data_IF_544054785160
#
_entry.id   IF_544054785160
#
_cell.length_a   1.000
_cell.length_b   1.000
_cell.length_c   1.000
_cell.angle_alpha   90.00
_cell.angle_beta   90.00
_cell.angle_gamma   90.00
#
_symmetry.space_group_name_H-M   'P 1'
#
loop_
_entity.id
_entity.type
_entity.pdbx_description
1 polymer ?
#
# COMPACT_ATOMS: atom_id res chain seq x y z
N UNK A 1 24.41 -1.43 6.16
CA UNK A 1 23.41 -1.93 6.67
C UNK A 1 22.22 -2.45 5.61
N UNK A 2 21.84 -3.79 5.93
CA UNK A 2 20.88 -4.16 4.67
C UNK A 2 19.85 -3.61 4.70
N UNK A 3 19.41 -2.78 3.75
CA UNK A 3 18.20 -2.12 3.24
C UNK A 3 16.83 -3.11 3.23
N UNK A 4 16.17 -3.14 4.39
CA UNK A 4 15.06 -3.82 4.18
C UNK A 4 13.95 -4.28 2.99
N UNK A 5 13.43 -4.85 2.53
CA UNK A 5 13.04 -5.03 1.48
C UNK A 5 11.72 -6.04 1.48
N UNK A 6 10.54 -4.94 2.01
CA UNK A 6 9.48 -5.47 2.24
C UNK A 6 8.39 -6.21 0.82
N UNK A 7 8.67 -5.61 0.26
CA UNK A 7 8.01 -5.41 -1.56
C UNK A 7 8.55 -5.40 -2.55
N UNK A 8 9.35 -7.10 -3.08
CA UNK A 8 9.96 -7.44 -4.27
C UNK A 8 8.62 -7.45 -5.48
N UNK A 9 9.71 -7.41 -6.61
CA UNK A 9 8.92 -7.39 -7.81
C UNK A 9 8.44 -9.10 -7.56
N UNK A 10 9.19 -10.23 -6.87
CA UNK A 10 8.81 -11.23 -7.04
C UNK A 10 7.84 -11.58 -5.79
N UNK A 11 7.77 -10.79 -4.91
CA UNK A 11 6.51 -10.86 -3.98
C UNK A 11 5.49 -10.45 -4.76
N UNK A 12 5.20 -9.16 -5.31
CA UNK A 12 4.08 -9.29 -5.82
C UNK A 12 3.25 -9.58 -6.88
N UNK A 13 4.62 -10.17 -7.80
CA UNK A 13 4.35 -11.87 -8.40
C UNK A 13 3.35 -12.57 -8.05
N UNK A 14 3.71 -13.07 -7.07
CA UNK A 14 3.44 -14.20 -6.10
C UNK A 14 2.59 -13.90 -5.69
N UNK A 15 2.17 -12.63 -4.99
CA UNK A 15 0.67 -12.52 -4.36
C UNK A 15 -0.44 -12.51 -5.39
N UNK A 16 -0.25 -11.51 -6.33
CA UNK A 16 -0.99 -11.76 -7.31
C UNK A 16 -1.55 -13.06 -7.86
N UNK A 17 -0.81 -13.86 -8.36
CA UNK A 17 -0.76 -15.31 -9.19
C UNK A 17 -1.75 -16.44 -7.59
N UNK A 18 -1.51 -16.20 -6.13
CA UNK A 18 -1.60 -17.24 -5.23
C UNK A 18 -2.81 -16.43 -4.17
N UNK A 19 -3.09 -15.01 -4.59
CA UNK A 19 -3.78 -14.40 -3.53
C UNK A 19 -5.36 -14.44 -4.24
N UNK A 20 -6.59 -14.70 -3.11
CA UNK A 20 -7.56 -14.58 -3.87
C UNK A 20 -7.92 -13.08 -4.43
N UNK A 21 -8.80 -12.94 -5.17
CA UNK A 21 -9.05 -11.72 -6.31
C UNK A 21 -8.82 -10.59 -5.84
N UNK A 22 -10.23 -10.89 -4.62
CA UNK A 22 -10.49 -9.46 -3.72
C UNK A 22 -9.51 -9.13 -2.81
N UNK A 23 -8.35 -9.78 -2.78
CA UNK A 23 -6.94 -9.43 -1.95
C UNK A 23 -5.99 -8.94 -2.81
N UNK A 24 -5.76 -9.11 -3.99
CA UNK A 24 -4.84 -8.55 -5.13
C UNK A 24 -5.59 -7.38 -5.48
N UNK A 25 -7.01 -6.74 -5.63
CA UNK A 25 -7.92 -5.87 -5.96
C UNK A 25 -7.69 -4.93 -4.28
N UNK A 26 -7.27 -4.69 -3.64
CA UNK A 26 -7.41 -4.41 -2.48
C UNK A 26 -5.82 -3.57 -2.39
N UNK A 27 -4.95 -4.97 -2.10
CA UNK A 27 -3.87 -4.37 -2.92
C UNK A 27 -3.40 -3.82 -3.70
N UNK A 28 -3.76 -4.10 -5.27
CA UNK A 28 -3.87 -2.81 -6.00
C UNK A 28 -3.99 -1.42 -5.84
N UNK A 29 -5.26 -1.56 -5.74
CA UNK A 29 -5.99 -0.47 -5.28
C UNK A 29 -5.48 0.75 -4.47
N UNK A 30 -4.79 0.41 -3.16
CA UNK A 30 -4.10 1.09 -2.05
C UNK A 30 -2.27 0.82 -2.73
N UNK A 31 -1.98 -0.09 -3.32
CA UNK A 31 -0.86 0.84 -4.38
C UNK A 31 -0.59 1.90 -5.08
N UNK A 32 -1.76 1.68 -6.11
CA UNK A 32 -2.25 2.50 -6.98
C UNK A 32 -2.67 4.10 -6.18
N UNK A 33 -3.18 4.26 -5.20
CA UNK A 33 -3.48 5.14 -4.54
C UNK A 33 -2.45 6.06 -3.61
N UNK A 34 -1.48 5.11 -3.56
CA UNK A 34 -0.30 5.29 -2.41
C UNK A 34 0.88 5.83 -3.75
N UNK A 35 0.85 5.53 -4.69
CA UNK A 35 1.47 5.96 -5.90
C UNK A 35 1.02 7.52 -6.36
N UNK A 36 -0.41 7.57 -6.51
CA UNK A 36 -0.74 8.57 -6.84
C UNK A 36 -0.72 9.91 -6.09
N UNK A 37 -0.49 9.63 -4.48
CA UNK A 37 -0.11 10.51 -3.64
C UNK A 37 0.84 11.29 -3.46
N UNK A 38 1.87 10.50 -4.52
CA UNK A 38 3.35 10.59 -4.21
C UNK A 38 3.44 11.77 -5.45
N UNK A 39 2.79 11.57 -6.67
CA UNK A 39 2.44 12.73 -7.88
C UNK A 39 2.26 14.04 -7.40
N UNK A 40 2.94 15.03 -8.04
CA UNK A 40 2.38 16.45 -7.53
C UNK A 40 1.33 16.32 -7.67
N UNK A 41 0.74 17.72 -7.18
CA UNK A 41 -0.54 18.19 -7.49
C UNK A 41 -1.26 18.36 -8.44
N UNK A 42 -0.29 18.83 -9.41
CA UNK A 42 -0.35 19.53 -11.30
C UNK A 42 -0.64 18.07 -11.44
N UNK A 43 0.15 17.16 -11.42
CA UNK A 43 -0.32 15.99 -12.18
C UNK A 43 -1.18 15.09 -11.19
N UNK A 44 -1.49 14.92 -10.37
CA UNK A 44 -3.02 14.40 -9.83
C UNK A 44 -4.08 15.24 -10.31
N UNK A 45 -4.00 16.52 -10.67
CA UNK A 45 -5.03 17.67 -10.91
C UNK A 45 -5.75 16.75 -12.73
N UNK A 46 -4.26 16.60 -13.22
CA UNK A 46 -4.08 16.31 -14.88
C UNK A 46 -3.87 14.93 -15.37
N UNK A 47 -4.28 14.12 -14.21
CA UNK A 47 -3.90 12.83 -14.73
C UNK A 47 -2.84 12.24 -15.77
N UNK A 48 -1.62 13.15 -15.76
CA UNK A 48 -0.94 13.12 -16.05
C UNK A 48 0.71 13.26 -15.57
N UNK A 49 1.82 12.57 -15.93
CA UNK A 49 3.27 12.74 -15.04
C UNK A 49 4.27 13.88 -16.10
N UNK A 50 4.42 15.39 -15.72
CA UNK A 50 5.01 16.18 -16.09
C UNK A 50 6.33 16.01 -15.89
N UNK A 51 6.73 15.38 -14.35
CA UNK A 51 8.28 15.73 -13.55
C UNK A 51 8.59 14.48 -14.17
N UNK A 52 9.78 14.09 -14.79
CA UNK A 52 10.62 13.12 -14.87
C UNK A 52 11.70 13.11 -13.79
N UNK A 53 11.02 12.68 -12.24
CA UNK A 53 11.71 12.11 -11.16
C UNK A 53 11.69 11.24 -10.95
N UNK A 54 11.27 9.97 -11.70
CA UNK A 54 11.15 8.60 -11.07
C UNK A 54 9.73 8.41 -10.09
N UNK A 55 8.87 9.11 -9.59
CA UNK A 55 8.31 9.00 -8.19
C UNK A 55 7.21 9.39 -8.86
N UNK A 56 5.77 8.37 -8.57
CA UNK A 56 4.69 8.02 -8.43
C UNK A 56 4.54 7.43 -10.02
N UNK A 57 3.89 7.67 -10.90
CA UNK A 57 3.57 7.14 -12.49
C UNK A 57 4.33 7.39 -13.52
N UNK A 58 4.70 6.34 -14.08
CA UNK A 58 5.49 6.88 -15.27
C UNK A 58 4.26 6.80 -16.39
N UNK A 59 4.80 8.55 -17.37
CA UNK A 59 3.88 9.04 -18.05
C UNK A 59 2.95 7.70 -19.12
N UNK A 60 3.63 6.73 -19.46
CA UNK A 60 2.97 5.84 -20.40
C UNK A 60 1.81 5.01 -19.53
N UNK A 61 1.45 5.38 -18.17
CA UNK A 61 0.72 4.62 -16.96
C UNK A 61 -0.06 5.66 -16.30
N UNK A 62 0.53 7.07 -16.72
CA UNK A 62 0.06 8.04 -15.71
C UNK A 62 -1.36 8.11 -15.57
N UNK A 63 -2.12 8.58 -16.64
CA UNK A 63 -3.41 8.92 -17.04
C UNK A 63 -4.35 7.50 -16.40
N UNK A 64 -3.94 6.04 -16.66
CA UNK A 64 -4.71 4.89 -16.11
C UNK A 64 -3.69 4.65 -14.89
N UNK A 65 -3.61 4.86 -14.38
CA UNK A 65 -3.01 4.88 -13.08
C UNK A 65 -3.60 5.92 -12.17
N UNK A 66 -3.72 7.18 -12.48
CA UNK A 66 -4.79 8.16 -12.03
C UNK A 66 -5.98 7.94 -11.70
N UNK A 67 -6.50 7.19 -13.13
CA UNK A 67 -8.17 7.07 -12.99
C UNK A 67 -8.31 5.90 -12.49
N UNK A 68 -7.91 4.65 -12.14
CA UNK A 68 -7.76 3.47 -11.64
C UNK A 68 -7.86 3.47 -10.07
N UNK A 69 -6.73 4.62 -9.50
CA UNK A 69 -6.35 5.24 -8.25
C UNK A 69 -7.74 5.77 -7.79
N UNK A 70 -8.58 6.52 -8.24
CA UNK A 70 -9.30 7.54 -8.21
C UNK A 70 -10.60 6.90 -8.40
N UNK A 71 -10.91 6.24 -9.09
CA UNK A 71 -12.11 5.24 -9.29
C UNK A 71 -12.22 3.93 -7.93
N UNK A 72 -10.81 3.61 -7.28
CA UNK A 72 -10.74 2.85 -6.37
C UNK A 72 -11.57 3.76 -5.17
N UNK A 73 -10.60 4.99 -5.30
CA UNK A 73 -11.14 5.53 -4.21
C UNK A 73 -13.09 6.25 -4.38
N UNK A 74 -13.21 6.19 -5.36
CA UNK A 74 -15.32 6.63 -5.60
C UNK A 74 -16.00 5.13 -5.25
N UNK A 75 -15.32 4.18 -5.51
CA UNK A 75 -16.03 2.83 -5.20
C UNK A 75 -16.13 1.97 -4.35
N UNK A 76 -15.78 3.09 -3.71
CA UNK A 76 -15.49 2.39 -1.67
C UNK A 76 -14.43 1.47 -2.25
N UNK A 77 -13.32 0.99 -2.88
CA UNK A 77 -12.17 0.35 -2.06
C UNK A 77 -12.39 -1.08 -3.72
N UNK A 78 -13.65 -0.95 -4.63
CA UNK A 78 -13.44 -1.79 -5.80
C UNK A 78 -12.94 -1.23 -6.61
N UNK A 79 -12.60 -2.42 -7.56
CA UNK A 79 -12.15 -2.23 -9.28
C UNK A 79 -12.98 -2.81 -10.02
N UNK A 80 -13.33 -2.38 -10.78
CA UNK A 80 -13.28 -3.04 -12.42
C UNK A 80 -12.57 -4.15 -13.10
N UNK A 81 -13.18 -4.83 -13.43
CA UNK A 81 -12.75 -6.19 -14.40
C UNK A 81 -11.11 -5.67 -14.93
N UNK A 82 -11.59 -4.44 -16.11
CA UNK A 82 -10.46 -4.26 -16.90
C UNK A 82 -9.51 -3.66 -16.13
N UNK A 83 -9.72 -2.93 -14.86
CA UNK A 83 -8.35 -2.26 -14.60
C UNK A 83 -7.60 -3.13 -13.68
N UNK A 84 -8.10 -4.04 -13.14
CA UNK A 84 -7.76 -5.55 -12.25
C UNK A 84 -6.65 -6.14 -13.55
N UNK A 85 -7.30 -6.22 -15.00
CA UNK A 85 -6.09 -7.06 -15.44
C UNK A 85 -5.64 -6.11 -16.05
N UNK A 86 -5.37 -4.84 -16.46
CA UNK A 86 -4.68 -4.31 -16.72
C UNK A 86 -3.30 -4.23 -15.79
N UNK A 87 -3.99 -4.21 -14.41
CA UNK A 87 -2.25 -4.43 -13.44
C UNK A 87 -1.87 -5.59 -12.86
N UNK A 88 -2.51 -6.46 -12.95
CA UNK A 88 -2.25 -7.69 -13.54
C UNK A 88 -1.77 -8.65 -14.26
N UNK A 89 -2.10 -8.08 -15.40
CA UNK A 89 -1.63 -8.89 -16.64
C UNK A 89 0.09 -8.71 -17.00
N UNK A 90 0.43 -10.21 -17.13
CA UNK A 90 1.77 -10.19 -17.02
C UNK A 90 2.86 -9.16 -18.43
N UNK A 91 3.86 -8.40 -18.14
CA UNK A 91 4.71 -8.25 -19.71
C UNK A 91 5.48 -9.30 -20.03
N UNK A 92 6.20 -8.70 -21.33
CA UNK A 92 6.88 -9.74 -21.51
C UNK A 92 7.76 -10.92 -20.71
N UNK A 93 8.39 -9.79 -19.56
CA UNK A 93 9.35 -10.83 -18.96
C UNK A 93 8.76 -11.65 -17.92
N UNK A 94 7.12 -11.22 -17.52
CA UNK A 94 6.50 -12.50 -16.79
C UNK A 94 6.13 -11.89 -15.91
N UNK A 95 6.32 -10.38 -15.17
CA UNK A 95 5.71 -9.72 -14.08
C UNK A 95 4.42 -9.01 -14.23
N UNK A 96 3.47 -8.57 -13.75
CA UNK A 96 2.39 -7.78 -13.39
C UNK A 96 3.08 -6.48 -13.36
N UNK A 97 1.97 -5.84 -14.33
CA UNK A 97 2.59 -4.60 -14.37
C UNK A 97 2.97 -3.89 -13.43
N UNK A 98 1.87 -3.75 -12.10
CA UNK A 98 2.22 -3.25 -10.52
C UNK A 98 3.78 -3.18 -10.01
N UNK A 99 4.28 -4.44 -10.49
CA UNK A 99 6.06 -4.67 -10.45
C UNK A 99 6.84 -3.84 -11.02
N UNK A 100 6.37 -3.19 -11.88
CA UNK A 100 7.30 -1.93 -11.85
C UNK A 100 7.25 -0.50 -11.09
N UNK A 101 6.62 -0.46 -10.02
CA UNK A 101 6.49 0.23 -9.18
C UNK A 101 6.97 -0.26 -7.62
N UNK A 102 7.48 -1.42 -7.80
CA UNK A 102 7.70 -2.31 -6.49
C UNK A 102 9.20 -1.27 -5.66
N UNK A 103 9.98 -0.20 -6.08
CA UNK A 103 10.91 0.35 -5.41
C UNK A 103 10.12 1.18 -4.27
N UNK A 104 9.18 2.07 -5.46
CA UNK A 104 8.60 3.09 -4.59
C UNK A 104 7.38 2.23 -3.28
N UNK A 105 7.04 1.31 -3.98
CA UNK A 105 5.53 0.49 -3.12
C UNK A 105 6.33 0.56 -1.65
N UNK A 106 7.77 -0.27 -1.55
CA UNK A 106 8.55 -0.63 -0.66
C UNK A 106 9.17 0.34 0.43
N UNK A 107 9.34 1.62 -0.59
CA UNK A 107 9.35 3.13 0.34
C UNK A 107 8.10 2.96 1.11
N UNK A 108 7.15 3.63 0.58
CA UNK A 108 5.85 3.49 1.12
C UNK A 108 5.61 2.49 2.04
N UNK A 109 6.14 1.08 1.95
CA UNK A 109 5.50 0.44 3.13
C UNK A 109 6.83 0.40 4.32
N UNK A 110 7.80 0.74 3.97
CA UNK A 110 8.51 1.70 5.21
C UNK A 110 8.42 2.50 5.72
N UNK A 111 8.16 3.75 5.05
CA UNK A 111 7.62 5.11 5.80
C UNK A 111 5.97 4.49 6.64
N UNK A 112 5.50 3.57 6.24
CA UNK A 112 3.81 3.26 6.97
C UNK A 112 4.22 2.19 7.82
N UNK A 113 5.16 1.43 8.62
CA UNK A 113 6.08 0.33 9.30
C UNK A 113 5.68 1.67 10.50
N UNK A 114 4.94 1.77 11.53
CA UNK A 114 4.78 2.54 13.25
C UNK A 114 6.52 2.10 13.44
N UNK A 115 6.75 3.18 14.08
CA UNK A 115 8.65 3.16 14.43
C UNK A 115 8.52 1.61 15.36
N UNK A 116 9.77 1.01 15.30
CA UNK A 116 9.42 -0.39 16.51
C UNK A 116 9.50 0.38 17.50
N UNK A 117 7.79 -0.08 18.52
CA UNK A 117 7.58 0.24 19.71
C UNK A 117 8.80 -0.14 20.40
N UNK A 118 10.02 0.85 20.67
CA UNK A 118 11.10 0.61 21.71
C UNK A 118 10.20 0.42 23.24
N UNK A 119 9.83 -1.16 23.30
CA UNK A 119 9.01 -1.55 24.92
C UNK A 119 10.33 -1.02 25.87
N UNK A 120 10.35 -0.01 26.10
CA UNK A 120 11.04 0.66 27.62
C UNK A 120 10.09 0.59 28.23
N UNK A 121 10.19 0.33 29.22
CA UNK A 121 9.49 0.24 30.58
C UNK A 121 8.03 0.44 30.76
N UNK A 122 7.04 0.22 31.00
CA UNK A 122 5.96 0.41 31.99
C UNK A 122 4.82 -0.62 32.21
N UNK A 123 4.78 -2.36 32.42
CA UNK A 123 3.93 -2.61 32.65
C UNK A 123 4.03 -2.92 34.24
N UNK A 124 3.69 -1.81 34.98
CA UNK A 124 3.43 -1.85 36.03
C UNK A 124 2.14 -0.55 36.46
N UNK A 125 0.76 -0.29 36.02
CA UNK A 125 -0.39 0.69 36.16
C UNK A 125 -1.21 0.01 35.33
N UNK A 126 -1.87 -1.23 35.60
CA UNK A 126 -3.10 -2.03 35.14
C UNK A 126 -3.07 -3.52 36.30
N UNK A 127 -2.69 -3.16 37.34
CA UNK A 127 -2.94 -4.53 38.53
C UNK A 127 -2.92 -3.87 39.52
N UNK A 128 -3.10 -2.78 40.09
CA UNK A 128 -3.32 -1.97 41.46
C UNK A 128 -4.69 -1.15 41.15
N UNK A 129 -5.82 -1.26 40.21
CA UNK A 129 -7.23 -0.66 40.67
C UNK A 129 -8.34 -1.99 40.55
N UNK A 130 -8.36 -3.41 41.12
CA UNK A 130 -8.71 -4.69 41.44
C UNK A 130 -8.35 -5.19 42.63
N UNK A 131 -7.44 -4.29 43.60
CA UNK A 131 -7.64 -5.04 44.62
C UNK A 131 -7.96 -3.89 45.86
N UNK A 132 -9.27 -3.12 45.79
CA UNK A 132 -9.70 -2.26 47.11
C UNK A 132 -11.37 -2.21 46.94
N UNK A 133 -11.51 -3.68 46.68
CA UNK A 133 -13.12 -3.51 46.75
C UNK A 133 -13.62 -4.88 47.27
N UNK A 134 -12.86 -5.47 48.15
CA UNK A 134 -13.67 -6.66 49.13
C UNK A 134 -12.76 -5.83 50.28
N UNK A 135 -13.13 -4.96 50.90
CA UNK A 135 -13.75 -4.99 52.69
C UNK A 135 -14.80 -4.12 52.66
N UNK A 136 -15.52 -4.71 53.09
CA UNK A 136 -16.88 -3.97 53.76
C UNK A 136 -17.75 -5.21 53.50
N UNK A 137 -17.88 -6.30 54.10
CA UNK A 137 -19.05 -7.23 54.05
C UNK A 137 -18.12 -8.10 55.43
N UNK A 138 -18.34 -7.55 56.06
CA UNK A 138 -18.77 -8.44 57.65
C UNK A 138 -18.85 -7.39 58.64
#
# INVERSE_FOLDING_TARGET
MAKQTIVTRDWLKTYVETQPRQKVEQMIGRALVALLKRQTADEQASNDTREENGIGFSGADARSGSITAKSYIKNKGKLLDWQMEKWTKPARNGYPRISKYHRQLNEIALEKRPAPVTLGHTTTARQAIRKMHRAHND
#
